data_IF_542743609892
#
_entry.id   IF_542743609892
#
_cell.length_a   1.000
_cell.length_b   1.000
_cell.length_c   1.000
_cell.angle_alpha   90.00
_cell.angle_beta   90.00
_cell.angle_gamma   90.00
#
_symmetry.space_group_name_H-M   'P 1'
#
loop_
_entity.id
_entity.type
_entity.pdbx_description
1 polymer ?
#
# COMPACT_ATOMS: atom_id res chain seq x y z
N UNK A 1 -27.40 -39.87 29.94
CA UNK A 1 -27.41 -38.46 30.68
C UNK A 1 -26.09 -37.50 29.29
N UNK A 2 -26.48 -36.76 28.55
CA UNK A 2 -25.43 -36.37 27.45
C UNK A 2 -24.55 -34.98 28.14
N UNK A 3 -23.46 -35.51 28.39
CA UNK A 3 -21.99 -34.45 28.31
C UNK A 3 -22.13 -33.77 27.37
N UNK A 4 -22.67 -32.66 27.50
CA UNK A 4 -22.01 -31.08 26.50
C UNK A 4 -20.83 -30.95 26.49
N UNK A 5 -19.81 -31.17 25.68
CA UNK A 5 -18.72 -30.54 25.42
C UNK A 5 -18.45 -28.73 25.13
N UNK A 6 -18.08 -27.84 26.37
CA UNK A 6 -17.79 -26.41 26.04
C UNK A 6 -16.51 -25.93 25.56
N UNK A 7 -16.59 -26.29 23.85
CA UNK A 7 -15.95 -25.41 23.38
C UNK A 7 -15.61 -24.00 23.36
N UNK A 8 -14.88 -23.48 23.95
CA UNK A 8 -14.70 -22.18 23.99
C UNK A 8 -14.28 -21.49 22.42
N UNK A 9 -14.85 -20.75 21.59
CA UNK A 9 -14.52 -19.99 20.70
C UNK A 9 -12.79 -19.34 20.68
N UNK A 10 -12.18 -20.00 19.54
CA UNK A 10 -10.97 -19.38 19.36
C UNK A 10 -10.69 -17.59 19.31
N UNK A 11 -10.10 -16.50 20.07
CA UNK A 11 -10.60 -15.54 19.59
C UNK A 11 -9.39 -15.62 18.79
N UNK A 12 -9.70 -14.93 17.46
CA UNK A 12 -9.35 -14.31 16.49
C UNK A 12 -8.22 -12.94 16.84
N UNK A 13 -7.25 -13.40 17.11
CA UNK A 13 -6.14 -12.15 17.17
C UNK A 13 -6.59 -11.60 16.36
N UNK A 14 -6.74 -10.44 15.53
CA UNK A 14 -6.58 -9.76 14.55
C UNK A 14 -5.06 -8.65 15.42
N UNK A 15 -4.39 -8.97 14.61
CA UNK A 15 -2.81 -8.63 14.96
C UNK A 15 -2.85 -6.83 14.66
N UNK A 16 -3.17 -6.09 15.60
CA UNK A 16 -3.00 -4.79 15.07
C UNK A 16 -1.88 -4.35 15.02
N UNK A 17 -0.87 -4.44 14.08
CA UNK A 17 0.25 -3.53 13.62
C UNK A 17 0.29 -2.78 14.56
N UNK A 18 1.20 -2.61 15.78
CA UNK A 18 1.29 -1.09 16.30
C UNK A 18 2.73 -0.59 15.41
N UNK A 19 2.12 0.17 14.28
CA UNK A 19 3.62 1.12 13.80
C UNK A 19 4.35 2.05 14.32
N UNK A 20 5.37 0.49 14.75
CA UNK A 20 6.31 1.38 15.73
C UNK A 20 7.40 2.49 15.00
N UNK A 21 7.69 3.28 15.76
CA UNK A 21 8.27 4.95 15.82
C UNK A 21 8.95 5.14 14.55
N UNK A 22 9.53 4.26 14.38
CA UNK A 22 10.58 3.99 13.38
C UNK A 22 10.48 2.95 12.05
N UNK A 23 9.27 2.50 11.87
CA UNK A 23 9.22 1.68 10.62
C UNK A 23 8.95 2.48 9.40
N UNK A 24 8.70 1.80 8.18
CA UNK A 24 8.30 2.75 7.34
C UNK A 24 7.12 3.32 7.37
N UNK A 25 6.43 4.88 6.94
CA UNK A 25 5.36 5.23 7.06
C UNK A 25 4.01 4.68 6.09
N UNK A 26 3.50 3.31 6.53
CA UNK A 26 2.48 2.34 5.84
C UNK A 26 1.31 3.47 5.83
N UNK A 27 0.53 3.09 4.71
CA UNK A 27 -1.09 3.00 4.74
C UNK A 27 -1.46 1.81 5.25
N UNK A 28 -2.97 1.91 5.91
CA UNK A 28 -3.29 0.65 5.90
C UNK A 28 -4.69 0.62 5.25
N UNK A 29 -4.87 -0.98 4.89
CA UNK A 29 -5.91 -1.73 3.72
C UNK A 29 -6.83 -0.48 4.04
N UNK A 30 -7.42 0.02 4.87
CA UNK A 30 -9.15 0.17 5.08
C UNK A 30 -8.79 1.58 4.97
N UNK A 31 -7.59 2.56 5.33
CA UNK A 31 -7.77 3.80 4.98
C UNK A 31 -7.68 3.73 3.56
N UNK A 32 -6.75 3.26 3.11
CA UNK A 32 -6.67 3.05 1.30
C UNK A 32 -7.65 2.86 0.48
N UNK A 33 -8.45 1.82 0.89
CA UNK A 33 -9.72 1.41 0.70
C UNK A 33 -10.91 2.55 0.90
N UNK A 34 -10.86 3.33 1.78
CA UNK A 34 -11.56 4.52 1.83
C UNK A 34 -11.43 5.84 0.78
N UNK A 35 -9.77 5.83 0.67
CA UNK A 35 -9.61 6.55 -0.33
C UNK A 35 -9.67 6.54 -1.72
N UNK A 36 -9.51 5.04 -1.93
CA UNK A 36 -9.83 4.68 -3.61
C UNK A 36 -11.23 4.18 -4.04
N UNK A 37 -12.20 4.32 -2.58
CA UNK A 37 -13.53 4.30 -2.76
C UNK A 37 -14.11 5.77 -3.20
N UNK A 38 -13.66 7.10 -2.72
CA UNK A 38 -13.50 8.29 -2.63
C UNK A 38 -13.60 8.53 -3.71
N UNK A 39 -12.28 8.23 -4.57
CA UNK A 39 -11.49 8.44 -6.05
C UNK A 39 -12.83 8.55 -6.97
N UNK A 40 -12.53 6.80 -7.21
CA UNK A 40 -13.78 5.90 -7.87
C UNK A 40 -14.67 6.42 -8.03
N UNK A 41 -15.97 6.95 -6.91
CA UNK A 41 -16.80 7.64 -6.79
C UNK A 41 -16.53 8.82 -7.82
N UNK A 42 -15.80 9.79 -7.44
CA UNK A 42 -16.03 11.21 -8.36
C UNK A 42 -15.33 10.47 -9.85
N UNK A 43 -14.62 9.58 -9.98
CA UNK A 43 -14.34 9.51 -11.57
C UNK A 43 -15.34 8.77 -12.27
N UNK A 44 -16.49 8.06 -11.69
CA UNK A 44 -17.44 7.20 -11.97
C UNK A 44 -16.64 5.62 -12.19
N UNK A 45 -15.76 5.60 -11.60
CA UNK A 45 -15.12 3.89 -11.95
C UNK A 45 -15.54 2.98 -10.75
N UNK A 46 -15.21 1.50 -10.67
CA UNK A 46 -15.50 0.67 -9.63
C UNK A 46 -15.02 1.16 -8.31
N UNK A 47 -16.06 1.15 -7.44
CA UNK A 47 -15.99 1.02 -5.84
C UNK A 47 -15.31 -0.02 -5.23
N UNK A 48 -13.98 -0.50 -4.18
CA UNK A 48 -14.02 -1.57 -3.89
C UNK A 48 -14.88 -1.88 -2.56
N UNK A 49 -15.31 -2.60 -2.87
CA UNK A 49 -16.12 -3.40 -1.41
C UNK A 49 -15.26 -4.03 -0.58
N UNK A 50 -14.70 -4.83 -0.60
CA UNK A 50 -13.28 -5.14 0.31
C UNK A 50 -12.00 -5.51 0.13
N UNK A 51 -11.26 -5.73 1.53
CA UNK A 51 -10.02 -5.48 0.96
C UNK A 51 -9.22 -6.47 -0.02
N UNK A 52 -10.05 -7.53 -0.48
CA UNK A 52 -9.56 -8.72 -1.35
C UNK A 52 -9.82 -8.18 -3.38
N UNK A 53 -10.86 -6.90 -2.80
CA UNK A 53 -10.85 -6.75 -4.21
C UNK A 53 -10.03 -5.10 -4.33
N UNK A 54 -9.31 -4.48 -3.27
CA UNK A 54 -7.90 -3.72 -3.59
C UNK A 54 -7.05 -4.15 -4.25
N UNK A 55 -6.94 -3.61 -5.65
CA UNK A 55 -5.78 -3.77 -6.25
C UNK A 55 -4.50 -3.44 -5.79
N UNK A 56 -3.37 -4.23 -6.37
CA UNK A 56 -1.99 -4.21 -5.99
C UNK A 56 -1.24 -3.35 -6.40
N UNK A 57 -2.12 -2.41 -7.40
CA UNK A 57 -1.11 -1.29 -8.14
C UNK A 57 -2.27 -0.32 -8.08
N UNK A 58 -2.30 1.44 -7.64
CA UNK A 58 -3.08 2.15 -7.98
C UNK A 58 -2.72 3.41 -8.10
N UNK A 59 -2.75 4.15 -9.14
CA UNK A 59 -2.34 5.46 -9.84
C UNK A 59 -2.95 6.68 -9.10
N UNK A 60 -2.91 7.29 -8.13
CA UNK A 60 -3.49 8.54 -7.84
C UNK A 60 -3.36 9.84 -8.74
N UNK A 61 -1.92 9.73 -9.34
CA UNK A 61 -1.96 10.89 -9.71
C UNK A 61 -0.59 10.84 -11.18
N UNK A 62 -0.19 10.97 -12.44
CA UNK A 62 0.62 10.84 -13.26
C UNK A 62 2.30 10.37 -12.06
N UNK A 63 2.38 11.35 -11.28
CA UNK A 63 3.43 11.06 -10.09
C UNK A 63 3.22 10.16 -8.90
N UNK A 64 2.44 10.04 -8.50
CA UNK A 64 1.70 9.12 -7.43
C UNK A 64 1.25 8.05 -7.71
N UNK A 65 1.57 6.54 -7.25
CA UNK A 65 1.04 5.94 -7.26
C UNK A 65 1.14 4.81 -5.75
N UNK A 66 -0.05 4.04 -5.17
CA UNK A 66 0.18 3.12 -4.28
C UNK A 66 0.47 1.92 -4.35
N UNK A 67 0.94 1.35 -3.76
CA UNK A 67 1.53 0.06 -4.17
C UNK A 67 0.99 -0.94 -3.09
N UNK A 68 0.42 -1.90 -3.17
CA UNK A 68 0.34 -2.80 -1.89
C UNK A 68 1.55 -4.02 -1.55
N UNK A 69 1.80 -3.81 -0.55
CA UNK A 69 2.61 -4.88 0.19
C UNK A 69 2.52 -6.18 -0.56
N UNK A 70 3.42 -7.36 -0.99
CA UNK A 70 2.87 -8.08 -1.48
C UNK A 70 3.26 -9.64 -0.65
N UNK A 71 3.86 -9.40 0.63
CA UNK A 71 3.78 -9.93 1.97
C UNK A 71 2.74 -10.31 2.63
N UNK A 72 2.16 -8.65 3.03
CA UNK A 72 1.91 -7.97 3.78
C UNK A 72 0.40 -7.38 3.50
N UNK A 73 -0.24 -8.27 3.26
CA UNK A 73 -1.77 -7.63 1.67
C UNK A 73 -2.33 -6.36 2.92
N UNK A 74 -1.97 -6.01 3.91
CA UNK A 74 -2.86 -4.98 4.57
C UNK A 74 -2.22 -3.93 4.90
N UNK A 75 -1.03 -3.30 4.03
CA UNK A 75 0.20 -1.93 3.66
C UNK A 75 -0.05 -1.70 2.49
N UNK A 76 0.10 -0.56 1.99
CA UNK A 76 0.47 0.18 0.75
C UNK A 76 1.68 1.00 1.82
N UNK A 77 2.39 1.28 0.56
CA UNK A 77 3.53 2.30 -0.05
C UNK A 77 3.01 3.02 -0.66
N UNK A 78 3.55 4.42 -0.73
CA UNK A 78 3.65 5.41 -1.62
C UNK A 78 4.76 5.54 -2.41
N UNK A 79 4.66 5.59 -4.20
CA UNK A 79 5.85 5.06 -4.48
C UNK A 79 5.68 6.45 -5.69
N UNK A 80 6.67 7.61 -5.48
CA UNK A 80 6.77 8.45 -6.48
C UNK A 80 7.74 7.67 -7.26
N UNK A 81 8.55 8.46 -8.54
CA UNK A 81 9.46 8.68 -9.41
C UNK A 81 10.45 8.25 -8.91
N UNK A 82 10.65 9.72 -8.12
CA UNK A 82 12.05 9.94 -7.36
C UNK A 82 12.33 9.04 -6.11
N UNK A 83 11.20 8.47 -5.33
CA UNK A 83 10.98 8.31 -3.73
C UNK A 83 10.23 6.85 -3.82
N UNK A 84 10.36 6.51 -2.76
CA UNK A 84 9.43 5.51 -2.46
C UNK A 84 9.46 5.23 -0.84
N UNK A 85 8.28 5.07 0.03
CA UNK A 85 7.82 5.03 1.12
C UNK A 85 8.33 3.39 1.50
N UNK A 86 8.71 2.52 0.75
CA UNK A 86 9.19 0.92 1.11
C UNK A 86 9.97 0.99 1.74
N UNK A 87 10.66 -0.47 2.85
CA UNK A 87 11.71 -0.14 3.76
C UNK A 87 13.07 -0.42 2.64
N UNK A 88 12.50 -1.33 1.16
CA UNK A 88 13.97 -1.74 0.83
C UNK A 88 14.84 -0.15 0.00
N UNK A 89 13.84 1.13 0.29
CA UNK A 89 14.83 2.53 -0.53
C UNK A 89 15.33 3.21 1.05
N UNK A 90 14.76 2.61 1.90
CA UNK A 90 15.61 3.38 3.23
C UNK A 90 16.71 2.62 3.47
N UNK A 91 16.61 1.32 3.32
CA UNK A 91 17.72 0.45 3.45
C UNK A 91 19.02 0.90 2.28
N UNK A 92 18.66 1.16 0.99
CA UNK A 92 19.29 1.18 -0.41
C UNK A 92 18.76 2.59 -0.69
N UNK A 93 19.08 3.85 -0.41
CA UNK A 93 18.88 5.32 -0.84
C UNK A 93 19.20 5.20 -1.98
N UNK A 94 20.66 4.86 -2.49
CA UNK A 94 21.49 5.21 -3.98
C UNK A 94 20.65 4.74 -4.72
N UNK A 95 20.54 3.36 -4.88
CA UNK A 95 19.61 2.64 -6.05
C UNK A 95 18.11 2.56 -6.13
N UNK A 96 17.70 2.74 -7.45
CA UNK A 96 16.18 2.69 -7.49
C UNK A 96 15.39 1.70 -7.48
N UNK A 97 14.69 1.99 -6.21
CA UNK A 97 13.55 0.61 -5.80
C UNK A 97 13.24 -0.07 -6.93
N UNK A 98 12.22 -1.95 -6.46
CA UNK A 98 12.29 -1.98 -7.61
C UNK A 98 10.06 -2.22 -7.58
N UNK A 99 9.70 -0.89 -6.75
CA UNK A 99 8.31 -0.05 -7.09
C UNK A 99 8.52 0.64 -8.14
N UNK A 100 9.48 1.68 -7.81
CA UNK A 100 9.70 3.08 -8.58
C UNK A 100 9.86 1.77 -10.79
N UNK A 101 10.78 1.26 -10.57
CA UNK A 101 11.53 0.92 -11.61
C UNK A 101 10.61 0.00 -12.82
N UNK A 102 9.42 -0.44 -11.77
CA UNK A 102 8.05 -1.67 -12.38
C UNK A 102 7.03 -0.80 -12.27
N UNK A 103 6.96 0.50 -11.89
CA UNK A 103 5.41 1.00 -12.38
C UNK A 103 5.30 2.89 -12.68
N UNK A 104 6.85 2.92 -12.90
CA UNK A 104 7.55 4.11 -13.66
C UNK A 104 7.88 4.15 -14.73
N UNK A 105 7.74 4.72 -15.92
CA UNK A 105 8.93 4.56 -17.03
C UNK A 105 10.43 5.36 -16.76
N UNK A 106 11.58 5.14 -17.27
CA UNK A 106 12.59 6.01 -17.48
C UNK A 106 12.46 7.47 -17.56
N UNK A 107 11.81 7.88 -18.78
CA UNK A 107 11.19 9.52 -19.27
C UNK A 107 10.42 10.09 -17.63
N UNK A 108 9.57 9.44 -17.35
CA UNK A 108 9.03 10.23 -15.89
C UNK A 108 10.32 9.78 -14.84
N UNK A 109 10.54 9.07 -14.37
CA UNK A 109 12.26 9.07 -13.02
C UNK A 109 12.95 10.46 -14.38
N UNK A 110 13.60 10.31 -14.94
CA UNK A 110 14.59 11.77 -15.22
C UNK A 110 13.68 12.88 -15.81
N UNK A 111 12.72 13.05 -15.78
CA UNK A 111 11.50 13.89 -15.91
C UNK A 111 11.83 14.62 -14.68
N UNK A 112 11.89 13.71 -13.34
CA UNK A 112 11.99 14.40 -11.92
C UNK A 112 13.53 15.34 -12.15
N UNK A 113 14.60 14.15 -12.22
CA UNK A 113 15.77 14.63 -11.85
C UNK A 113 16.55 16.11 -12.40
N UNK A 114 15.36 16.37 -13.61
CA UNK A 114 15.27 17.30 -14.36
C UNK A 114 14.78 18.92 -14.00
N UNK A 115 14.08 18.49 -12.93
CA UNK A 115 13.00 20.04 -11.90
C UNK A 115 14.14 20.31 -10.91
N UNK A 116 14.94 19.93 -10.37
CA UNK A 116 15.88 20.75 -9.60
C UNK A 116 16.85 21.19 -10.27
N UNK A 117 16.59 22.38 -10.61
CA UNK A 117 17.49 23.67 -11.33
C UNK A 117 17.35 25.16 -9.99
#
# INVERSE_FOLDING_TARGET
MAGAIFTAPSDSQKHTHEAGLNGPTTQTSVAVRVLIAYINRLLGLPVPKSDEDLPEFYRLDPGLCLVRDSKERDAYYVTMPADCSCPARGLNPAEPCWHITRFFSIEEVEATEKVEI
#
